data_IF_075403833068
#
_entry.id   IF_075403833068
#
_cell.length_a   1.000
_cell.length_b   1.000
_cell.length_c   1.000
_cell.angle_alpha   90.00
_cell.angle_beta   90.00
_cell.angle_gamma   90.00
#
_symmetry.space_group_name_H-M   'P 1'
#
loop_
_entity.id
_entity.type
_entity.pdbx_description
1 polymer ?
#
# COMPACT_ATOMS: atom_id res chain seq x y z
N UNK A 1 4.13 -29.28 -47.48
CA UNK A 1 3.84 -28.77 -46.26
C UNK A 1 5.06 -27.55 -46.11
N UNK A 2 4.74 -26.37 -45.39
CA UNK A 2 5.73 -25.81 -45.61
C UNK A 2 6.04 -24.99 -44.57
N UNK A 3 7.28 -24.45 -43.75
CA UNK A 3 7.44 -23.86 -42.23
C UNK A 3 7.05 -22.13 -42.61
N UNK A 4 6.39 -21.90 -42.01
CA UNK A 4 5.75 -20.56 -42.15
C UNK A 4 6.95 -19.46 -41.94
N UNK A 5 8.12 -19.63 -40.98
CA UNK A 5 8.88 -18.74 -41.13
C UNK A 5 9.98 -18.61 -42.32
N UNK A 6 10.43 -19.97 -42.60
CA UNK A 6 11.55 -20.06 -43.21
C UNK A 6 11.16 -20.14 -45.01
N UNK A 7 10.06 -20.46 -45.26
CA UNK A 7 8.77 -20.69 -46.01
C UNK A 7 9.83 -22.23 -46.94
N UNK A 8 10.36 -23.30 -46.23
CA UNK A 8 10.76 -24.65 -46.90
C UNK A 8 10.19 -25.51 -46.67
N UNK A 9 10.04 -27.06 -47.19
CA UNK A 9 9.51 -28.06 -46.65
C UNK A 9 9.74 -28.22 -45.26
N UNK A 10 8.73 -28.70 -44.68
CA UNK A 10 8.64 -29.65 -43.66
C UNK A 10 9.01 -30.96 -43.70
N UNK A 11 10.30 -31.20 -42.89
CA UNK A 11 10.56 -32.46 -42.64
C UNK A 11 9.14 -33.50 -41.95
N UNK A 12 9.40 -34.70 -41.02
CA UNK A 12 8.49 -35.69 -40.84
C UNK A 12 7.90 -34.99 -39.21
N UNK A 13 9.00 -34.24 -38.96
CA UNK A 13 8.86 -33.39 -37.58
C UNK A 13 8.09 -32.24 -37.42
N UNK A 14 7.46 -31.78 -37.00
CA UNK A 14 6.73 -30.41 -37.36
C UNK A 14 6.25 -29.73 -35.92
N UNK A 15 6.00 -28.68 -35.61
CA UNK A 15 5.22 -27.72 -34.77
C UNK A 15 4.14 -26.91 -35.41
N UNK A 16 3.15 -27.81 -35.09
CA UNK A 16 1.48 -27.24 -35.13
C UNK A 16 1.34 -25.72 -34.06
N UNK A 17 1.10 -24.81 -34.49
CA UNK A 17 0.53 -23.74 -33.42
C UNK A 17 0.01 -22.33 -34.38
N UNK A 18 -0.54 -21.69 -33.55
CA UNK A 18 -1.19 -20.42 -34.05
C UNK A 18 -1.85 -20.53 -35.79
N UNK A 19 -2.18 -21.49 -35.85
CA UNK A 19 -2.85 -22.20 -37.21
C UNK A 19 -1.76 -21.89 -38.43
N UNK A 20 -0.44 -22.06 -38.21
CA UNK A 20 0.38 -22.50 -38.95
C UNK A 20 1.50 -23.85 -38.57
N UNK A 21 2.08 -23.79 -39.39
CA UNK A 21 3.64 -25.05 -39.05
C UNK A 21 4.95 -24.45 -39.28
N UNK A 22 5.63 -25.00 -38.30
CA UNK A 22 7.05 -24.31 -38.31
C UNK A 22 8.19 -25.88 -38.06
N UNK A 23 9.01 -25.64 -38.19
CA UNK A 23 10.52 -26.24 -37.79
C UNK A 23 10.26 -26.15 -36.51
N UNK A 24 10.84 -27.49 -35.82
CA UNK A 24 10.86 -26.94 -34.42
C UNK A 24 11.93 -26.12 -33.85
N UNK A 25 12.81 -26.21 -34.13
CA UNK A 25 13.84 -25.12 -33.98
C UNK A 25 13.52 -23.61 -34.41
N UNK A 26 12.62 -23.41 -35.26
CA UNK A 26 11.67 -22.35 -36.16
C UNK A 26 10.68 -21.47 -35.37
N UNK A 27 10.21 -22.15 -33.91
CA UNK A 27 9.39 -22.02 -33.06
C UNK A 27 9.42 -21.57 -32.04
N UNK A 28 10.15 -19.86 -32.31
CA UNK A 28 10.52 -19.03 -30.92
C UNK A 28 10.03 -18.01 -30.57
N UNK A 29 10.20 -17.40 -29.26
CA UNK A 29 9.62 -16.23 -28.92
C UNK A 29 10.00 -14.84 -29.76
N UNK A 30 8.86 -14.19 -29.66
CA UNK A 30 9.23 -13.17 -31.19
C UNK A 30 10.09 -11.79 -30.71
N UNK A 31 10.34 -11.73 -28.80
CA UNK A 31 11.44 -11.11 -28.27
C UNK A 31 12.59 -11.77 -27.86
N UNK A 32 12.49 -13.24 -27.75
CA UNK A 32 14.23 -14.00 -27.72
C UNK A 32 14.42 -15.14 -28.62
N UNK A 33 15.64 -15.44 -28.16
CA UNK A 33 15.70 -16.76 -29.02
C UNK A 33 15.41 -18.28 -28.69
N UNK A 34 14.52 -18.13 -27.47
CA UNK A 34 13.95 -19.36 -26.31
C UNK A 34 12.94 -19.96 -27.55
N UNK A 35 13.59 -20.89 -27.75
CA UNK A 35 12.33 -22.27 -28.47
C UNK A 35 11.11 -23.00 -28.08
N UNK A 36 10.47 -22.56 -28.73
CA UNK A 36 9.58 -23.58 -27.78
C UNK A 36 9.41 -24.96 -28.69
N UNK A 37 10.09 -26.11 -27.74
CA UNK A 37 9.54 -27.08 -27.54
C UNK A 37 8.38 -27.62 -28.12
N UNK A 38 8.32 -29.12 -28.55
CA UNK A 38 6.88 -30.19 -28.79
C UNK A 38 5.94 -29.96 -27.82
N UNK A 39 6.34 -29.71 -26.60
CA UNK A 39 5.21 -29.74 -25.60
C UNK A 39 5.76 -28.54 -24.41
N UNK A 40 6.47 -27.45 -24.92
CA UNK A 40 6.60 -26.24 -24.61
C UNK A 40 5.51 -25.12 -24.79
N UNK A 41 5.19 -24.67 -23.40
CA UNK A 41 3.98 -23.35 -23.45
C UNK A 41 4.47 -22.49 -24.12
N UNK A 42 3.42 -21.91 -24.73
CA UNK A 42 3.70 -20.31 -25.55
C UNK A 42 2.44 -19.17 -25.19
N UNK A 43 2.72 -18.38 -25.22
CA UNK A 43 1.10 -17.22 -25.52
C UNK A 43 1.14 -16.40 -26.21
N UNK A 44 -0.12 -16.75 -27.01
CA UNK A 44 0.39 -16.02 -28.53
C UNK A 44 -0.82 -14.28 -28.10
N UNK A 45 -0.36 -13.43 -28.65
CA UNK A 45 -0.56 -12.09 -28.71
C UNK A 45 -0.57 -11.53 -29.84
N UNK A 46 -1.59 -11.12 -30.68
CA UNK A 46 -1.89 -10.44 -31.93
C UNK A 46 -1.16 -11.39 -33.51
N UNK A 47 -1.50 -12.49 -33.41
CA UNK A 47 -0.69 -13.58 -34.38
C UNK A 47 0.83 -13.73 -34.12
N UNK A 48 1.29 -12.90 -32.93
CA UNK A 48 2.75 -13.67 -32.62
C UNK A 48 2.60 -14.36 -31.15
N UNK A 49 4.27 -15.07 -31.31
CA UNK A 49 4.43 -16.00 -30.18
C UNK A 49 5.39 -15.58 -29.07
N UNK A 50 5.35 -15.48 -27.79
CA UNK A 50 6.13 -14.95 -26.99
C UNK A 50 6.10 -15.84 -25.61
N UNK A 51 7.33 -15.83 -25.00
CA UNK A 51 8.20 -16.81 -23.80
C UNK A 51 7.15 -16.24 -22.62
N UNK A 52 6.84 -16.98 -21.58
CA UNK A 52 5.80 -16.49 -20.01
C UNK A 52 6.42 -14.66 -19.90
N UNK A 53 8.15 -14.64 -19.96
CA UNK A 53 8.17 -13.52 -19.60
C UNK A 53 8.38 -12.41 -20.44
N UNK A 54 8.23 -12.70 -21.82
CA UNK A 54 8.19 -11.75 -22.46
C UNK A 54 6.53 -11.51 -22.86
N UNK A 55 5.67 -12.63 -22.68
CA UNK A 55 5.01 -11.50 -22.92
C UNK A 55 4.12 -11.29 -21.46
N UNK A 56 4.13 -11.76 -20.27
CA UNK A 56 4.14 -10.70 -19.50
C UNK A 56 4.38 -9.44 -18.88
N UNK A 57 6.07 -8.89 -19.68
CA UNK A 57 6.16 -7.29 -19.45
C UNK A 57 5.95 -6.62 -20.72
N UNK A 58 6.04 -7.28 -22.18
CA UNK A 58 5.87 -6.62 -23.15
C UNK A 58 4.17 -6.45 -23.55
N UNK A 59 3.46 -7.30 -23.35
CA UNK A 59 1.91 -7.68 -23.63
C UNK A 59 0.63 -7.33 -22.97
N UNK A 60 1.52 -8.11 -21.45
CA UNK A 60 0.21 -8.01 -20.69
C UNK A 60 -0.13 -6.41 -19.94
N UNK A 61 -1.80 -6.53 -19.83
CA UNK A 61 -2.02 -5.13 -19.03
C UNK A 61 -1.21 -4.67 -17.84
N UNK A 62 -0.36 -3.14 -17.39
CA UNK A 62 -0.24 -3.84 -16.71
C UNK A 62 -1.24 -2.15 -15.62
N UNK A 63 -0.92 -2.92 -14.27
CA UNK A 63 -1.83 -1.82 -13.43
C UNK A 63 -1.51 -0.78 -13.24
N UNK A 64 -2.29 0.02 -13.03
CA UNK A 64 -2.53 1.32 -12.98
C UNK A 64 -1.79 2.10 -11.82
N UNK A 65 -2.07 1.28 -10.80
CA UNK A 65 -1.02 1.34 -9.62
C UNK A 65 0.22 1.66 -9.28
N UNK A 66 0.64 0.33 -10.08
CA UNK A 66 1.86 -0.29 -9.26
C UNK A 66 3.12 -0.70 -10.67
N UNK A 67 2.88 -0.08 -11.83
CA UNK A 67 2.75 -0.37 -13.71
C UNK A 67 3.56 -1.69 -13.30
N UNK A 68 3.54 -2.63 -12.62
CA UNK A 68 3.71 -4.16 -13.22
C UNK A 68 2.50 -5.03 -13.73
N UNK A 69 2.99 -6.09 -14.46
CA UNK A 69 2.35 -6.70 -15.30
C UNK A 69 0.82 -7.49 -14.41
N UNK A 70 -0.36 -7.44 -14.95
CA UNK A 70 -1.75 -8.32 -14.19
C UNK A 70 -1.78 -9.14 -14.72
N UNK A 71 -0.99 -10.62 -14.74
CA UNK A 71 -1.25 -11.87 -15.05
C UNK A 71 -2.27 -12.88 -14.38
N UNK A 72 -2.97 -12.43 -13.75
CA UNK A 72 -4.38 -13.35 -12.53
C UNK A 72 -5.59 -12.38 -12.72
N UNK A 73 -5.94 -12.19 -11.33
CA UNK A 73 -7.68 -11.27 -11.67
C UNK A 73 -7.12 -9.58 -11.40
N UNK A 74 -8.08 -8.90 -12.31
CA UNK A 74 -7.77 -7.74 -12.34
C UNK A 74 -8.96 -6.75 -12.11
N UNK A 75 -9.33 -5.50 -11.50
CA UNK A 75 -10.53 -4.98 -11.64
C UNK A 75 -9.98 -3.66 -12.64
N UNK A 76 -11.15 -3.75 -13.69
CA UNK A 76 -11.32 -2.27 -14.65
C UNK A 76 -12.09 -1.54 -14.15
N UNK A 77 -11.30 -0.22 -14.30
CA UNK A 77 -12.22 1.24 -13.97
C UNK A 77 -12.11 1.99 -14.77
N UNK A 78 -13.04 2.67 -14.92
CA UNK A 78 -13.13 4.13 -16.12
C UNK A 78 -12.81 5.29 -15.22
N UNK A 79 -11.76 5.96 -15.20
CA UNK A 79 -11.45 7.15 -14.24
C UNK A 79 -11.55 7.90 -15.41
N UNK A 80 -11.99 9.35 -15.16
CA UNK A 80 -11.85 10.31 -16.50
C UNK A 80 -11.93 10.00 -18.43
N UNK A 81 -12.84 9.01 -18.48
CA UNK A 81 -12.94 8.65 -19.64
C UNK A 81 -11.85 7.31 -20.00
N UNK A 82 -10.43 7.06 -18.90
CA UNK A 82 -9.77 6.12 -19.89
C UNK A 82 -9.73 4.71 -18.73
N UNK A 83 -9.68 3.72 -19.73
CA UNK A 83 -10.08 2.59 -19.09
C UNK A 83 -8.68 2.00 -18.30
N UNK A 84 -8.54 1.93 -17.04
CA UNK A 84 -7.36 1.78 -15.93
C UNK A 84 -7.65 0.35 -15.51
N UNK A 85 -6.42 -0.14 -15.58
CA UNK A 85 -6.40 -1.86 -14.91
C UNK A 85 -5.84 -2.11 -13.60
N UNK A 86 -6.78 -2.66 -12.79
CA UNK A 86 -5.44 -2.57 -11.62
C UNK A 86 -5.34 -3.95 -10.64
N UNK A 87 -5.05 -4.32 -10.08
CA UNK A 87 -4.55 -5.66 -8.92
C UNK A 87 -5.64 -5.28 -8.08
N UNK A 88 -6.40 -5.77 -7.68
CA UNK A 88 -7.62 -5.97 -6.39
C UNK A 88 -6.38 -5.31 -5.07
N UNK A 89 -5.57 -5.50 -4.65
CA UNK A 89 -4.63 -4.21 -3.70
C UNK A 89 -4.11 -3.38 -4.11
N UNK A 90 -4.13 -3.18 -5.11
CA UNK A 90 -3.58 -1.68 -5.45
C UNK A 90 -4.59 -1.04 -5.18
N UNK A 91 -5.54 -1.52 -6.29
CA UNK A 91 -6.49 -0.82 -6.31
C UNK A 91 -7.00 -0.37 -4.20
N UNK A 92 -7.36 -1.20 -3.74
CA UNK A 92 -7.86 -1.02 -2.51
C UNK A 92 -6.80 -0.05 -1.77
N UNK A 93 -5.54 0.06 -1.83
CA UNK A 93 -4.77 1.02 -1.38
C UNK A 93 -5.08 2.28 -2.20
N UNK A 94 -5.35 2.50 -3.36
CA UNK A 94 -5.67 3.96 -3.50
C UNK A 94 -6.78 4.05 -3.39
N UNK A 95 -7.54 3.10 -3.21
CA UNK A 95 -9.38 3.47 -2.88
C UNK A 95 -9.44 4.30 -1.50
N UNK A 96 -8.50 3.30 -0.55
CA UNK A 96 -8.80 3.78 0.68
C UNK A 96 -7.44 5.18 1.14
N UNK A 97 -6.05 5.13 0.99
CA UNK A 97 -5.13 5.81 1.32
C UNK A 97 -4.79 7.06 -0.11
N UNK A 98 -5.76 6.64 -1.31
CA UNK A 98 -5.09 7.64 -2.26
C UNK A 98 -3.80 7.42 -2.73
N UNK A 99 -2.96 6.29 -2.63
CA UNK A 99 -1.42 6.56 -2.78
C UNK A 99 -1.28 5.34 -4.40
N UNK A 100 -0.67 5.72 -4.67
CA UNK A 100 -0.28 4.73 -6.03
C UNK A 100 1.05 3.98 -5.56
N UNK A 101 1.34 2.88 -5.47
CA UNK A 101 2.44 2.17 -5.46
C UNK A 101 3.59 2.88 -6.57
N UNK A 102 3.71 3.57 -7.17
CA UNK A 102 4.74 3.92 -8.21
C UNK A 102 4.32 4.87 -8.47
N UNK A 103 4.89 5.79 -8.30
CA UNK A 103 4.71 7.01 -8.80
C UNK A 103 5.44 7.51 -9.65
N UNK A 104 4.85 7.74 -10.90
CA UNK A 104 4.84 8.56 -12.28
C UNK A 104 6.75 8.69 -12.81
N UNK A 105 7.66 8.32 -12.86
CA UNK A 105 8.91 8.07 -13.25
C UNK A 105 8.96 7.28 -14.43
N UNK A 106 8.01 6.52 -14.63
CA UNK A 106 7.90 5.68 -15.82
C UNK A 106 6.30 5.98 -16.54
N UNK A 107 5.56 7.11 -16.09
CA UNK A 107 4.60 7.79 -17.57
C UNK A 107 4.59 8.08 -18.26
N UNK A 108 6.24 8.35 -18.74
CA UNK A 108 5.87 9.60 -19.51
C UNK A 108 7.13 9.27 -21.10
N UNK A 109 7.46 7.94 -20.87
CA UNK A 109 8.57 7.61 -22.49
C UNK A 109 7.64 6.29 -23.27
N UNK A 110 7.03 7.10 -23.93
CA UNK A 110 6.89 6.54 -25.57
C UNK A 110 7.89 6.02 -26.04
N UNK A 111 9.04 6.29 -25.73
CA UNK A 111 10.21 6.25 -26.77
C UNK A 111 10.62 4.28 -26.76
N UNK A 112 11.16 4.25 -28.08
CA UNK A 112 11.51 2.92 -28.33
C UNK A 112 12.32 2.24 -27.64
N UNK A 113 12.04 1.65 -26.60
CA UNK A 113 12.57 0.60 -25.70
C UNK A 113 13.23 -0.35 -26.08
N UNK A 114 14.63 -0.72 -26.47
CA UNK A 114 15.99 -1.50 -26.87
C UNK A 114 15.42 -3.01 -25.80
N UNK A 115 14.88 -4.27 -26.58
CA UNK A 115 14.21 -5.13 -26.66
C UNK A 115 15.08 -6.18 -24.51
N UNK A 116 16.10 -5.47 -24.37
CA UNK A 116 16.42 -5.45 -23.33
C UNK A 116 15.51 -5.47 -21.96
N UNK A 117 14.57 -5.98 -21.51
CA UNK A 117 13.88 -5.53 -20.91
C UNK A 117 14.71 -5.52 -18.83
N UNK A 118 15.16 -4.67 -18.47
CA UNK A 118 15.44 -4.24 -17.48
C UNK A 118 14.85 -4.35 -16.42
N UNK A 119 14.09 -5.79 -15.21
CA UNK A 119 13.66 -5.84 -14.11
C UNK A 119 13.87 -4.15 -13.35
N UNK A 120 12.99 -3.42 -13.47
CA UNK A 120 13.45 -2.11 -12.32
C UNK A 120 13.82 -2.72 -10.95
N UNK A 121 14.81 -2.88 -10.70
CA UNK A 121 15.47 -3.25 -9.64
C UNK A 121 14.38 -2.76 -8.38
N UNK A 122 13.88 -1.69 -8.01
CA UNK A 122 13.45 -1.42 -7.12
C UNK A 122 12.20 -0.98 -6.69
N UNK A 123 11.61 -2.15 -7.68
CA UNK A 123 9.59 -2.35 -7.98
C UNK A 123 9.21 -2.79 -6.63
N UNK A 124 8.40 -2.39 -5.87
CA UNK A 124 7.62 -2.90 -4.87
C UNK A 124 6.95 -4.52 -5.40
N UNK A 125 7.15 -5.51 -4.98
CA UNK A 125 6.83 -6.51 -5.32
C UNK A 125 5.71 -6.78 -5.14
N UNK A 126 4.79 -8.11 -5.60
CA UNK A 126 3.37 -8.05 -5.20
C UNK A 126 3.06 -8.63 -3.82
N UNK A 127 3.93 -9.32 -3.37
CA UNK A 127 4.07 -10.22 -1.83
C UNK A 127 4.47 -8.58 -0.82
N UNK A 128 4.86 -7.85 -1.25
CA UNK A 128 4.87 -6.17 -0.58
C UNK A 128 4.04 -5.80 -0.60
N UNK A 129 2.99 -5.56 -1.71
CA UNK A 129 2.07 -4.34 -2.05
C UNK A 129 0.63 -5.28 -1.18
N UNK A 130 0.87 -6.88 -1.28
CA UNK A 130 -0.10 -7.58 -0.24
C UNK A 130 -0.39 -7.02 1.24
N UNK A 131 1.32 -6.80 1.76
CA UNK A 131 1.87 -6.90 3.22
C UNK A 131 0.96 -5.52 3.26
N UNK A 132 1.39 -4.52 2.51
CA UNK A 132 1.11 -2.91 2.81
C UNK A 132 -0.55 -2.87 2.79
N UNK A 133 -1.36 -4.13 2.39
CA UNK A 133 -2.66 -3.70 2.46
C UNK A 133 -2.86 -4.18 3.40
N UNK A 134 -2.47 -5.41 4.21
CA UNK A 134 -3.36 -6.32 5.08
C UNK A 134 -2.78 -5.60 6.21
N UNK A 135 -1.56 -5.11 6.54
CA UNK A 135 -0.96 -4.04 8.00
C UNK A 135 -2.28 -2.92 8.02
N UNK A 136 -1.94 -2.45 6.58
CA UNK A 136 -2.74 -0.92 7.06
C UNK A 136 -4.04 -0.89 6.88
N UNK A 137 -4.82 -2.17 6.50
CA UNK A 137 -6.09 -2.19 6.61
C UNK A 137 -6.73 -3.01 8.29
N UNK A 138 -5.43 -3.77 8.94
CA UNK A 138 -5.83 -4.27 10.24
C UNK A 138 -5.16 -2.68 11.27
N UNK A 139 -4.22 -2.13 10.60
CA UNK A 139 -4.06 -0.91 11.72
C UNK A 139 -5.23 -0.09 11.54
N UNK A 140 -5.87 -0.13 10.20
CA UNK A 140 -7.32 1.22 10.21
C UNK A 140 -8.34 0.43 11.40
N UNK A 141 -8.72 -0.88 11.05
CA UNK A 141 -9.55 -1.80 11.77
C UNK A 141 -9.62 -1.27 13.58
N UNK A 142 -8.27 -1.31 13.71
CA UNK A 142 -8.24 -1.46 15.31
C UNK A 142 -8.21 -0.25 15.90
N UNK A 143 -7.80 0.77 14.89
CA UNK A 143 -7.88 2.09 15.04
C UNK A 143 -9.77 2.58 15.02
N UNK A 144 -10.35 2.27 13.96
CA UNK A 144 -11.73 2.59 13.45
C UNK A 144 -12.78 1.83 15.05
N UNK A 145 -12.12 0.44 15.71
CA UNK A 145 -12.69 0.09 16.79
C UNK A 145 -12.80 0.64 18.36
N UNK A 146 -11.29 1.29 18.18
CA UNK A 146 -11.16 2.47 18.91
C UNK A 146 -11.92 3.68 18.99
N UNK A 147 -12.05 4.28 17.95
CA UNK A 147 -12.68 5.23 17.78
C UNK A 147 -14.24 5.40 18.47
N UNK A 148 -14.90 3.95 17.82
CA UNK A 148 -16.32 3.78 18.01
C UNK A 148 -16.85 3.31 18.90
N UNK A 149 -15.85 2.46 19.74
CA UNK A 149 -16.25 2.61 21.33
C UNK A 149 -15.80 3.63 22.18
N UNK A 150 -15.10 4.78 21.78
CA UNK A 150 -15.48 5.76 22.62
C UNK A 150 -16.34 6.14 22.65
N UNK A 151 -16.77 6.35 21.14
CA UNK A 151 -18.12 7.26 20.44
C UNK A 151 -19.54 6.14 21.58
N UNK A 152 -19.38 5.15 22.03
CA UNK A 152 -20.35 4.47 22.45
C UNK A 152 -20.28 4.00 24.06
N UNK A 153 -18.72 3.94 24.33
CA UNK A 153 -19.36 4.58 25.86
C UNK A 153 -19.15 5.12 26.46
N UNK A 154 -18.52 6.64 25.89
CA UNK A 154 -19.32 8.05 26.31
C UNK A 154 -20.43 8.41 26.50
N UNK A 155 -21.15 8.13 25.31
CA UNK A 155 -22.90 8.13 24.61
C UNK A 155 -23.41 7.19 26.10
N UNK A 156 -23.15 6.26 26.68
CA UNK A 156 -23.79 5.24 27.53
C UNK A 156 -23.55 5.80 29.14
N UNK A 157 -22.68 6.45 29.22
CA UNK A 157 -22.29 7.33 30.18
C UNK A 157 -21.16 6.39 30.72
N UNK A 158 -19.98 5.32 30.65
CA UNK A 158 -19.37 4.75 30.53
C UNK A 158 -17.88 5.25 30.09
N UNK A 159 -17.74 6.11 31.02
CA UNK A 159 -16.30 7.15 30.95
C UNK A 159 -15.29 6.71 31.06
N UNK A 160 -15.16 5.90 32.28
CA UNK A 160 -14.09 4.91 32.69
C UNK A 160 -13.09 4.56 30.90
N UNK A 161 -14.76 3.46 30.71
CA UNK A 161 -14.27 2.48 29.47
C UNK A 161 -13.94 3.32 28.43
N UNK A 162 -14.78 4.55 28.19
CA UNK A 162 -14.41 5.74 27.46
C UNK A 162 -12.57 6.06 26.92
N UNK A 163 -12.65 6.44 28.35
CA UNK A 163 -10.98 6.43 28.92
C UNK A 163 -9.89 5.95 28.46
N UNK A 164 -10.32 4.47 28.21
CA UNK A 164 -9.64 2.58 28.06
C UNK A 164 -9.34 2.58 26.93
N UNK A 165 -10.02 2.94 26.30
CA UNK A 165 -10.71 3.20 24.62
C UNK A 165 -9.64 4.48 23.98
N UNK A 166 -9.52 5.61 24.45
CA UNK A 166 -8.75 6.69 23.96
C UNK A 166 -7.37 6.51 24.64
N UNK A 167 -6.72 5.78 25.56
CA UNK A 167 -5.54 5.55 25.87
C UNK A 167 -5.17 3.94 25.13
N UNK A 168 -6.21 3.20 24.18
CA UNK A 168 -5.65 2.49 23.32
C UNK A 168 -5.41 3.15 22.05
N UNK A 169 -6.36 4.11 21.82
CA UNK A 169 -6.62 5.23 20.37
C UNK A 169 -5.11 6.08 20.36
N UNK A 170 -4.28 6.44 21.85
CA UNK A 170 -3.51 7.15 21.73
C UNK A 170 -1.88 6.19 21.20
N UNK A 171 -1.89 5.12 22.02
CA UNK A 171 -0.81 3.98 21.64
C UNK A 171 -0.60 3.99 20.11
N UNK A 172 -2.14 4.12 19.22
CA UNK A 172 -1.51 3.69 17.56
C UNK A 172 -1.23 4.87 17.26
N UNK A 173 -1.55 6.29 17.74
CA UNK A 173 -1.18 7.40 17.22
C UNK A 173 1.01 7.47 17.52
N UNK A 174 1.14 6.93 18.59
CA UNK A 174 2.17 7.02 19.13
C UNK A 174 3.14 6.41 18.08
N UNK A 175 2.54 4.83 18.09
CA UNK A 175 3.53 3.95 16.85
C UNK A 175 3.39 4.98 15.40
N UNK A 176 2.44 5.35 15.29
CA UNK A 176 2.51 6.01 13.79
C UNK A 176 3.36 6.82 13.79
N UNK A 177 3.26 8.10 15.03
CA UNK A 177 4.13 9.13 14.80
C UNK A 177 5.43 8.87 14.45
N UNK A 178 5.77 7.60 15.03
CA UNK A 178 7.40 7.14 15.82
C UNK A 178 7.93 6.84 14.56
N UNK A 179 6.75 6.04 13.27
CA UNK A 179 6.93 5.58 12.24
C UNK A 179 7.37 6.85 11.32
N UNK A 180 6.76 7.68 11.17
CA UNK A 180 6.72 8.74 10.63
C UNK A 180 8.12 9.62 10.70
N UNK A 181 8.14 9.86 12.23
CA UNK A 181 9.67 10.53 12.78
C UNK A 181 11.24 9.17 11.93
N UNK A 182 11.12 8.10 11.99
CA UNK A 182 12.13 7.45 11.43
C UNK A 182 12.15 7.23 10.09
N UNK A 183 11.16 7.57 9.34
CA UNK A 183 11.32 7.85 7.88
C UNK A 183 11.63 9.46 7.69
N UNK A 184 11.15 10.16 8.11
CA UNK A 184 12.07 11.67 8.22
C UNK A 184 13.40 11.53 8.57
N UNK A 185 13.63 11.19 9.83
CA UNK A 185 15.18 10.96 10.10
C UNK A 185 15.86 9.72 8.75
N UNK A 186 15.30 9.26 8.06
CA UNK A 186 15.77 8.17 7.22
C UNK A 186 16.09 9.13 5.51
N UNK A 187 14.43 10.30 5.55
CA UNK A 187 14.65 10.84 4.31
C UNK A 187 15.34 12.30 4.14
N UNK A 188 16.00 12.51 5.75
CA UNK A 188 16.40 13.60 5.94
C UNK A 188 17.83 13.42 5.20
N UNK A 189 18.66 12.14 5.30
CA UNK A 189 19.92 11.60 5.09
C UNK A 189 20.36 12.32 3.14
N UNK A 190 19.01 12.35 2.31
CA UNK A 190 19.29 12.60 1.55
C UNK A 190 18.26 13.91 0.93
N UNK A 191 19.54 14.90 0.92
CA UNK A 191 19.33 16.28 0.35
C UNK A 191 17.61 16.48 -0.90
N UNK A 192 16.87 16.45 -0.26
CA UNK A 192 15.56 16.82 -1.22
C UNK A 192 14.74 17.08 -0.04
N UNK A 193 14.67 18.93 -0.73
CA UNK A 193 13.76 19.77 0.36
C UNK A 193 12.05 19.09 -0.41
N UNK A 194 11.61 18.10 -0.50
CA UNK A 194 10.41 17.69 -0.81
C UNK A 194 9.74 16.68 0.54
N UNK A 195 10.62 16.34 1.01
CA UNK A 195 10.48 15.99 2.57
C UNK A 195 9.26 14.85 2.96
N UNK A 196 8.37 15.29 4.36
CA UNK A 196 7.17 14.44 4.18
C UNK A 196 6.54 15.41 4.70
N UNK A 197 5.12 15.81 4.01
CA UNK A 197 4.41 16.61 4.04
C UNK A 197 3.28 16.59 4.88
N UNK A 198 3.56 17.14 6.04
CA UNK A 198 2.52 16.88 7.29
C UNK A 198 2.47 17.61 8.40
N UNK A 199 3.14 18.87 8.63
CA UNK A 199 3.25 19.81 9.52
C UNK A 199 2.10 20.29 10.11
N UNK A 200 0.81 20.24 9.85
CA UNK A 200 -0.23 20.10 10.51
C UNK A 200 -1.20 19.38 10.96
N UNK A 201 -1.00 18.23 10.51
CA UNK A 201 -1.89 16.85 10.79
C UNK A 201 -1.78 16.70 11.93
N UNK A 202 -0.63 16.28 12.25
CA UNK A 202 -0.44 15.42 14.07
C UNK A 202 -0.94 16.91 15.01
N UNK A 203 -0.53 17.85 14.79
CA UNK A 203 -1.29 18.62 15.68
C UNK A 203 -2.63 18.89 15.47
N UNK A 204 -3.18 18.81 14.61
CA UNK A 204 -4.68 18.56 14.95
C UNK A 204 -5.25 17.42 15.11
N UNK A 205 -5.01 16.28 15.40
CA UNK A 205 -4.52 14.91 15.88
C UNK A 205 -4.84 15.29 17.39
N UNK A 206 -3.61 15.72 17.78
CA UNK A 206 -3.15 16.19 19.57
C UNK A 206 -4.41 16.55 19.74
N UNK A 207 -4.60 18.29 19.13
CA UNK A 207 -5.50 19.04 19.47
C UNK A 207 -7.09 18.70 19.81
N UNK A 208 -7.01 17.50 18.69
CA UNK A 208 -8.77 16.66 18.78
C UNK A 208 -9.19 15.35 19.73
N UNK A 209 -7.49 14.81 20.53
CA UNK A 209 -7.64 13.65 21.08
C UNK A 209 -7.21 15.12 22.85
N UNK A 210 -6.75 16.36 22.75
CA UNK A 210 -6.97 16.76 23.95
C UNK A 210 -8.70 17.45 24.02
N UNK A 211 -9.02 17.69 23.26
CA UNK A 211 -10.75 18.25 23.11
C UNK A 211 -11.79 16.90 23.49
N UNK A 212 -11.21 15.81 23.06
CA UNK A 212 -11.83 14.91 23.91
C UNK A 212 -11.91 14.47 25.17
N UNK A 213 -10.73 14.62 25.83
CA UNK A 213 -10.61 14.29 27.27
C UNK A 213 -11.07 15.93 28.10
N UNK A 214 -11.00 16.90 27.37
CA UNK A 214 -12.02 18.16 28.05
C UNK A 214 -13.67 18.03 27.93
N UNK A 215 -14.30 17.02 26.95
CA UNK A 215 -15.61 16.82 26.53
C UNK A 215 -15.68 15.91 27.95
N UNK A 216 -14.80 14.41 28.10
CA UNK A 216 -15.11 13.82 29.19
C UNK A 216 -14.94 14.25 30.65
N UNK A 217 -13.99 15.84 30.63
CA UNK A 217 -14.38 16.06 32.03
C UNK A 217 -15.44 17.39 32.43
N UNK A 218 -15.81 17.95 31.50
CA UNK A 218 -17.27 18.61 31.26
C UNK A 218 -18.52 17.47 31.80
N UNK A 219 -18.82 16.52 31.49
CA UNK A 219 -19.71 15.84 31.27
C UNK A 219 -20.20 15.04 32.58
N UNK A 220 -19.73 15.42 33.69
CA UNK A 220 -19.71 15.37 35.07
C UNK A 220 -21.08 15.94 35.45
N UNK A 221 -21.72 17.34 34.47
CA UNK A 221 -22.47 18.43 35.65
C UNK A 221 -23.35 18.68 34.57
N UNK A 222 -23.97 17.22 33.99
CA UNK A 222 -25.79 17.05 33.34
C UNK A 222 -26.57 17.20 31.73
N UNK A 223 -25.40 17.76 30.96
CA UNK A 223 -26.62 17.83 29.85
C UNK A 223 -26.32 17.16 28.48
N UNK A 224 -27.03 16.04 28.33
CA UNK A 224 -26.70 15.02 27.37
C UNK A 224 -27.12 15.44 25.82
N UNK A 225 -28.15 16.25 24.95
CA UNK A 225 -28.50 16.22 24.49
C UNK A 225 -27.26 16.96 23.39
N UNK A 226 -26.59 17.84 23.42
CA UNK A 226 -25.49 18.67 22.56
C UNK A 226 -24.19 17.73 22.37
N UNK A 227 -23.76 16.71 23.64
CA UNK A 227 -22.67 16.30 23.76
C UNK A 227 -22.35 14.83 22.78
N UNK A 228 -23.43 14.26 22.42
CA UNK A 228 -23.40 13.57 21.45
C UNK A 228 -23.44 14.07 19.83
N UNK A 229 -23.52 15.14 19.96
CA UNK A 229 -23.14 16.02 18.32
C UNK A 229 -21.63 16.14 18.10
N UNK A 230 -21.29 17.00 19.31
CA UNK A 230 -19.60 17.31 19.59
C UNK A 230 -18.60 16.40 19.21
N UNK A 231 -19.31 14.73 20.44
CA UNK A 231 -18.54 13.69 20.17
C UNK A 231 -18.30 13.16 18.83
N UNK A 232 -19.32 13.34 18.42
CA UNK A 232 -19.23 12.69 16.51
C UNK A 232 -18.21 13.49 15.66
N UNK A 233 -18.69 14.47 16.22
CA UNK A 233 -17.45 15.59 15.52
C UNK A 233 -16.12 15.44 15.50
N UNK A 234 -15.81 15.09 16.93
CA UNK A 234 -14.52 15.01 17.65
C UNK A 234 -13.79 13.41 16.93
N UNK A 235 -14.44 12.49 17.18
CA UNK A 235 -14.11 11.24 16.64
C UNK A 235 -13.79 10.89 15.46
N UNK A 236 -15.26 11.84 14.40
CA UNK A 236 -14.67 11.65 12.85
C UNK A 236 -13.35 12.48 12.34
N UNK A 237 -13.28 13.42 13.13
CA UNK A 237 -11.87 14.19 12.69
C UNK A 237 -11.13 13.38 13.09
N UNK A 238 -10.76 12.17 14.45
CA UNK A 238 -9.85 11.83 14.52
C UNK A 238 -9.37 10.60 13.45
N UNK A 239 -10.55 10.03 13.41
CA UNK A 239 -10.15 9.19 11.78
C UNK A 239 -9.65 9.76 10.46
N UNK A 240 -10.55 10.82 10.75
CA UNK A 240 -9.65 11.90 9.44
C UNK A 240 -8.01 11.86 9.18
N UNK A 241 -7.72 12.58 10.33
CA UNK A 241 -6.19 12.62 10.92
C UNK A 241 -5.68 12.01 10.67
N UNK A 242 -5.97 10.60 11.35
CA UNK A 242 -5.13 9.24 10.93
C UNK A 242 -5.31 8.69 10.09
N UNK A 243 -6.05 8.98 9.06
CA UNK A 243 -5.74 7.75 7.92
C UNK A 243 -5.37 8.91 7.02
N UNK A 244 -4.68 10.55 6.66
CA UNK A 244 -4.48 11.62 6.76
C UNK A 244 -2.64 11.34 6.90
N UNK A 245 -2.70 10.61 8.36
CA UNK A 245 -1.07 10.12 8.52
C UNK A 245 -0.81 9.25 7.99
N UNK A 246 -1.52 8.20 8.06
CA UNK A 246 -1.25 6.46 7.13
C UNK A 246 -0.53 7.40 5.64
N UNK A 247 -1.86 7.32 5.43
CA UNK A 247 -1.05 8.41 3.85
C UNK A 247 0.44 8.58 3.86
N UNK A 248 0.74 10.00 4.83
CA UNK A 248 2.01 10.52 4.84
C UNK A 248 2.58 9.02 5.03
N UNK A 249 3.12 8.51 5.88
CA UNK A 249 3.82 7.64 6.20
C UNK A 249 4.13 6.39 5.06
N UNK A 250 2.72 5.87 4.48
CA UNK A 250 3.24 5.30 3.41
C UNK A 250 3.67 5.87 2.24
N UNK A 251 3.69 7.05 1.89
CA UNK A 251 4.23 7.99 0.56
C UNK A 251 5.70 8.20 0.85
N UNK A 252 5.60 7.75 2.26
CA UNK A 252 7.52 8.24 2.63
C UNK A 252 8.10 6.84 2.41
N UNK A 253 7.87 6.09 2.89
CA UNK A 253 8.35 4.59 2.83
C UNK A 253 8.40 3.86 1.50
N UNK A 254 6.90 4.95 0.39
CA UNK A 254 7.05 4.93 -0.92
C UNK A 254 8.33 4.79 -1.67
N UNK A 255 8.46 6.45 -1.19
CA UNK A 255 9.51 7.76 -1.73
C UNK A 255 10.75 6.62 -1.20
N UNK A 256 11.25 6.65 -0.26
CA UNK A 256 12.62 5.80 0.56
C UNK A 256 12.90 4.76 -0.39
N UNK A 257 12.20 3.32 -0.90
CA UNK A 257 12.37 2.89 -1.39
C UNK A 257 12.24 2.77 -2.63
N UNK A 258 11.46 3.88 -4.09
CA UNK A 258 11.81 3.61 -5.10
C UNK A 258 12.39 4.71 -5.65
N UNK A 259 12.76 5.75 -4.84
CA UNK A 259 13.44 7.29 -5.32
C UNK A 259 15.22 7.10 -4.80
N UNK A 260 15.16 6.60 -3.33
CA UNK A 260 16.34 6.40 -2.46
C UNK A 260 17.19 5.23 -2.60
N UNK A 261 15.92 4.10 -2.90
CA UNK A 261 16.35 2.62 -2.67
C UNK A 261 16.58 1.94 -1.75
N UNK A 262 16.23 2.66 -0.77
CA UNK A 262 15.87 1.93 0.69
C UNK A 262 14.87 0.75 0.54
N UNK A 263 15.02 -0.36 0.43
CA UNK A 263 14.48 -1.42 0.14
C UNK A 263 13.58 -1.93 1.55
N UNK A 264 14.08 -1.40 2.82
CA UNK A 264 14.07 -1.51 3.81
C UNK A 264 12.84 -0.96 4.83
N UNK A 265 12.57 0.60 4.31
CA UNK A 265 11.57 1.16 4.55
C UNK A 265 10.19 0.39 4.91
N UNK A 266 9.80 0.43 3.83
CA UNK A 266 7.93 -0.41 3.81
C UNK A 266 8.18 -1.45 5.08
N UNK A 267 8.79 -1.93 4.88
CA UNK A 267 9.22 -3.39 6.00
C UNK A 267 8.77 -2.78 6.97
N UNK A 268 10.15 -2.04 7.24
CA UNK A 268 10.14 -0.96 8.87
C UNK A 268 9.02 -0.47 9.46
N UNK A 269 8.54 0.39 7.99
CA UNK A 269 7.36 0.73 8.78
C UNK A 269 5.97 -0.06 9.17
N UNK A 270 5.78 -1.35 7.92
CA UNK A 270 4.66 -2.14 8.37
C UNK A 270 5.22 -3.13 9.28
N UNK A 271 6.14 -3.16 10.01
CA UNK A 271 6.67 -3.99 11.45
C UNK A 271 6.52 -3.11 12.31
N UNK A 272 6.24 -2.03 12.11
CA UNK A 272 5.92 -0.92 13.73
C UNK A 272 4.49 -1.47 13.52
N UNK A 273 3.66 -0.56 12.98
CA UNK A 273 2.15 -1.17 12.39
C UNK A 273 1.42 -2.18 13.15
N UNK A 274 2.61 -3.36 12.73
CA UNK A 274 1.63 -4.52 13.16
C UNK A 274 2.19 -4.73 14.40
N UNK A 275 3.05 -4.31 15.09
CA UNK A 275 3.56 -4.54 16.91
C UNK A 275 2.13 -3.76 17.80
N UNK A 276 1.45 -3.05 17.29
CA UNK A 276 0.37 -2.12 17.87
C UNK A 276 -1.21 -3.08 18.11
N UNK A 277 -1.02 -4.14 16.99
CA UNK A 277 -2.31 -5.11 16.68
C UNK A 277 -1.99 -6.18 17.90
N UNK A 278 -0.44 -6.53 18.56
CA UNK A 278 -0.83 -7.55 19.47
C UNK A 278 -1.12 -7.27 21.09
N UNK A 279 -2.34 -7.90 21.43
CA UNK A 279 -2.73 -7.39 22.67
C UNK A 279 -1.64 -7.76 23.82
N UNK A 280 -0.31 -8.67 23.44
CA UNK A 280 0.70 -8.92 24.41
C UNK A 280 1.38 -8.04 25.09
N UNK A 281 2.08 -7.47 23.47
CA UNK A 281 3.56 -6.32 23.89
C UNK A 281 2.56 -5.40 24.84
N UNK A 282 1.65 -5.19 25.06
CA UNK A 282 0.85 -3.75 26.32
C UNK A 282 1.25 -4.11 26.98
N UNK A 283 1.70 -4.80 28.15
CA UNK A 283 2.01 -4.83 29.04
C UNK A 283 3.09 -4.67 29.60
N UNK A 284 4.09 -4.59 28.47
CA UNK A 284 5.52 -4.19 28.61
C UNK A 284 5.73 -2.02 28.26
N UNK A 285 4.67 -1.55 27.37
CA UNK A 285 4.44 -0.22 27.36
C UNK A 285 3.64 0.54 28.77
N UNK A 286 3.67 -0.82 29.30
CA UNK A 286 2.55 0.19 30.21
C UNK A 286 4.02 0.37 31.24
N UNK A 287 4.32 -0.78 31.40
CA UNK A 287 5.64 -0.60 32.55
C UNK A 287 6.89 0.81 32.74
N UNK A 288 6.94 0.75 31.02
CA UNK A 288 8.04 2.04 30.48
C UNK A 288 7.03 3.00 30.98
N UNK A 289 6.02 3.66 31.34
CA UNK A 289 5.58 4.94 31.45
C UNK A 289 5.08 5.01 33.02
N UNK A 290 5.40 3.94 33.69
CA UNK A 290 4.97 3.20 35.43
C UNK A 290 6.50 4.01 35.69
N UNK A 291 7.47 3.62 34.75
CA UNK A 291 9.12 4.62 35.66
C UNK A 291 9.87 6.13 35.31
N UNK A 292 8.37 6.71 34.34
CA UNK A 292 8.49 8.18 34.61
C UNK A 292 7.27 8.69 35.64
N UNK A 293 7.97 8.50 36.21
CA UNK A 293 7.28 9.31 38.11
C UNK A 293 7.58 11.00 37.83
N UNK A 294 6.29 10.89 37.50
CA UNK A 294 6.49 12.43 37.76
C UNK A 294 6.15 13.11 38.91
N UNK A 295 7.22 13.41 39.75
CA UNK A 295 7.40 14.08 40.92
C UNK A 295 6.76 14.95 40.80
N UNK A 296 5.27 14.98 40.91
CA UNK A 296 4.12 16.38 41.31
C UNK A 296 5.28 17.37 42.15
N UNK A 297 5.87 18.19 42.03
CA UNK A 297 5.94 19.96 42.85
C UNK A 297 5.16 20.96 42.18
N UNK A 298 4.09 20.10 42.51
CA UNK A 298 2.93 21.38 42.42
C UNK A 298 1.83 20.83 43.41
#
# INVERSE_FOLDING_TARGET
>A
MVCARCKEPLDSTYVHAMGRKYHPDHFTCTACPTIFGPDGTYYEHEGEAFCLYHYTYLVAKKCAGCQQPIMKLFLQMSHRGVEEHWHPECYMIYKFWNVRICPSMYAGGRGRVNKQLLKPQNAVSEQQIYQIWTVLSSFEESTATCISDMLLQVSGGHYLEGLRQAERFIMHVDVLFASIDDLEDELSHFDDSTGLQHTREPKLLCKKIVSFFSVLSHTQSNESNGLTQELLSLVTSLAHYLKVLTRVALKGALKAQTEYKCPASIKALLSKLTETSDRQKWALFRLSYQETDITSDL
#
